data_IF_355338353693
#
_entry.id   IF_355338353693
#
_cell.length_a   1.000
_cell.length_b   1.000
_cell.length_c   1.000
_cell.angle_alpha   90.00
_cell.angle_beta   90.00
_cell.angle_gamma   90.00
#
_symmetry.space_group_name_H-M   'P 1'
#
loop_
_entity.id
_entity.type
_entity.pdbx_description
1 polymer ?
#
# COMPACT_ATOMS: atom_id res chain seq x y z
N UNK A 1 19.23 23.58 -1.27
CA UNK A 1 18.00 22.60 -1.96
C UNK A 1 16.73 23.93 -2.05
N UNK A 2 15.72 23.87 -2.67
CA UNK A 2 14.76 25.54 -2.77
C UNK A 2 14.16 25.02 -2.03
N UNK A 3 13.63 25.93 -1.30
CA UNK A 3 12.83 26.60 -0.72
C UNK A 3 11.14 25.88 -0.79
N UNK A 4 11.03 25.97 -2.46
CA UNK A 4 9.80 25.71 -2.87
C UNK A 4 9.61 24.17 -2.73
N UNK A 5 10.71 23.60 -3.08
CA UNK A 5 10.51 22.09 -2.96
C UNK A 5 10.98 20.99 -1.83
N UNK A 6 11.17 22.15 -0.45
CA UNK A 6 11.61 21.17 0.66
C UNK A 6 9.54 22.07 1.18
N UNK A 7 9.16 22.48 1.37
CA UNK A 7 8.02 22.99 0.99
C UNK A 7 6.72 22.18 0.84
N UNK A 8 6.82 21.55 -0.75
CA UNK A 8 5.67 20.58 -1.75
C UNK A 8 6.35 19.10 -0.67
N UNK A 9 7.15 18.51 -0.51
CA UNK A 9 7.22 17.28 0.43
C UNK A 9 6.94 17.41 1.68
N UNK A 10 6.99 18.61 2.34
CA UNK A 10 6.53 18.82 3.65
C UNK A 10 4.85 18.09 3.51
N UNK A 11 3.85 19.52 2.57
CA UNK A 11 2.73 19.23 2.42
C UNK A 11 2.49 17.86 2.22
N UNK A 12 3.33 16.94 1.06
CA UNK A 12 2.90 15.89 0.62
C UNK A 12 3.16 14.43 1.93
N UNK A 13 4.03 14.85 3.08
CA UNK A 13 4.27 14.39 3.99
C UNK A 13 3.17 14.58 5.21
N UNK A 14 2.60 15.77 4.80
CA UNK A 14 1.42 16.11 6.00
C UNK A 14 0.27 15.55 5.65
N UNK A 15 -0.24 15.58 4.19
CA UNK A 15 -1.19 14.92 3.37
C UNK A 15 -1.44 13.28 3.59
N UNK A 16 -0.32 12.67 3.59
CA UNK A 16 0.11 11.26 4.03
C UNK A 16 -0.48 11.17 5.49
N UNK A 17 0.29 11.73 6.55
CA UNK A 17 0.12 11.82 7.59
C UNK A 17 -1.37 11.72 8.53
N UNK A 18 -2.25 13.15 7.79
CA UNK A 18 -3.99 13.15 7.77
C UNK A 18 -4.85 12.28 7.32
N UNK A 19 -4.56 11.58 6.29
CA UNK A 19 -5.00 10.08 5.38
C UNK A 19 -4.85 8.99 6.53
N UNK A 20 -3.68 9.20 7.26
CA UNK A 20 -3.41 7.89 7.92
C UNK A 20 -4.59 7.81 9.10
N UNK A 21 -4.75 8.57 9.83
CA UNK A 21 -5.84 8.97 11.06
C UNK A 21 -7.08 9.23 10.66
N UNK A 22 -7.53 9.72 9.40
CA UNK A 22 -8.93 9.73 9.26
C UNK A 22 -9.73 8.65 9.17
N UNK A 23 -10.24 8.48 10.00
CA UNK A 23 -11.43 7.58 10.48
C UNK A 23 -12.00 7.00 8.86
N UNK A 24 -11.82 6.01 7.96
CA UNK A 24 -12.50 5.79 6.85
C UNK A 24 -13.80 5.64 7.08
N UNK A 25 -14.44 6.58 5.86
CA UNK A 25 -15.53 6.47 5.82
C UNK A 25 -15.96 4.57 5.33
N UNK A 26 -17.57 4.40 5.89
CA UNK A 26 -18.17 2.76 5.79
C UNK A 26 -18.16 2.96 3.98
N UNK A 27 -17.56 2.49 3.16
CA UNK A 27 -17.74 2.58 1.74
C UNK A 27 -16.49 3.00 0.77
N UNK A 28 -15.52 2.94 1.48
CA UNK A 28 -14.42 3.46 0.61
C UNK A 28 -13.55 1.50 0.06
N UNK A 29 -13.41 2.01 -0.97
CA UNK A 29 -12.94 0.58 -2.11
C UNK A 29 -11.59 0.37 -0.82
N UNK A 30 -11.56 -1.15 -0.96
CA UNK A 30 -10.23 -2.22 0.02
C UNK A 30 -9.68 -2.86 -1.51
N UNK A 31 -8.52 -2.84 -1.60
CA UNK A 31 -7.58 -3.79 -2.03
C UNK A 31 -6.83 -4.85 -1.61
N UNK A 32 -6.69 -6.12 -2.01
CA UNK A 32 -6.31 -6.94 -1.24
C UNK A 32 -4.55 -6.74 -2.44
N UNK A 33 -3.56 -6.26 -1.57
CA UNK A 33 -1.89 -6.73 -2.32
C UNK A 33 -1.76 -7.91 -2.03
N UNK A 34 -1.70 -8.49 -2.85
CA UNK A 34 -1.03 -9.87 -2.45
C UNK A 34 0.63 -9.96 -3.31
N UNK A 35 1.28 -10.86 -2.63
CA UNK A 35 2.49 -11.22 -3.51
C UNK A 35 2.79 -12.54 -2.68
N UNK A 36 3.38 -13.42 -3.63
CA UNK A 36 3.48 -15.22 -3.97
C UNK A 36 5.20 -15.41 -4.11
N UNK A 37 5.83 -16.03 -3.48
CA UNK A 37 6.67 -16.59 -3.94
C UNK A 37 6.73 -17.95 -4.01
N UNK A 38 7.81 -18.42 -5.44
CA UNK A 38 6.98 -19.74 -5.72
C UNK A 38 8.67 -20.56 -6.43
N UNK A 39 8.55 -21.56 -6.50
CA UNK A 39 9.82 -22.65 -6.44
C UNK A 39 9.99 -21.97 -7.89
N UNK A 40 9.63 -21.43 -8.21
CA UNK A 40 10.21 -21.03 -9.96
C UNK A 40 8.83 -20.40 -10.90
N UNK A 41 9.06 -19.79 -11.94
CA UNK A 41 8.75 -19.11 -12.96
C UNK A 41 7.77 -19.81 -13.59
N UNK A 42 7.55 -20.71 -13.69
CA UNK A 42 6.42 -21.90 -14.82
C UNK A 42 5.54 -21.93 -14.02
N UNK A 43 4.50 -20.86 -13.72
CA UNK A 43 3.00 -21.30 -13.31
C UNK A 43 2.03 -22.63 -13.36
N UNK A 44 2.25 -23.62 -14.40
CA UNK A 44 2.06 -24.93 -14.44
C UNK A 44 2.65 -26.06 -13.72
N UNK A 45 4.27 -25.37 -13.52
CA UNK A 45 4.57 -27.01 -13.07
C UNK A 45 5.42 -26.42 -11.66
N UNK A 46 5.74 -25.49 -11.52
CA UNK A 46 6.54 -24.70 -10.19
C UNK A 46 4.69 -24.26 -9.10
N UNK A 47 5.61 -24.65 -8.10
CA UNK A 47 4.41 -24.51 -6.48
C UNK A 47 4.37 -22.94 -5.72
N UNK A 48 3.56 -22.59 -5.61
CA UNK A 48 3.91 -21.65 -4.14
C UNK A 48 4.40 -21.99 -2.72
N UNK A 49 5.20 -21.22 -2.63
CA UNK A 49 6.13 -21.84 -1.34
C UNK A 49 5.59 -20.96 -0.52
N UNK A 50 5.45 -19.61 -0.65
CA UNK A 50 4.57 -18.49 0.48
C UNK A 50 3.59 -17.59 -0.09
N UNK A 51 2.74 -17.29 0.38
CA UNK A 51 1.41 -16.46 0.52
C UNK A 51 1.21 -15.26 1.17
N UNK A 52 1.76 -13.84 1.14
CA UNK A 52 1.57 -12.84 1.64
C UNK A 52 0.44 -12.28 0.94
N UNK A 53 -0.21 -11.29 2.03
CA UNK A 53 -1.44 -10.51 1.60
C UNK A 53 -1.92 -9.17 2.92
N UNK A 54 -1.87 -8.05 2.14
CA UNK A 54 -2.31 -7.24 2.82
C UNK A 54 -3.47 -6.66 2.44
N UNK A 55 -4.51 -5.62 3.19
CA UNK A 55 -5.81 -4.73 2.91
C UNK A 55 -5.13 -3.20 2.71
N UNK A 56 -4.74 -3.07 1.63
CA UNK A 56 -4.97 -1.16 1.43
C UNK A 56 -6.18 -0.40 0.95
N UNK A 57 -6.08 1.00 1.09
CA UNK A 57 -7.00 1.37 0.43
C UNK A 57 -6.63 1.73 -1.06
N UNK A 58 -7.55 2.84 -1.56
CA UNK A 58 -6.83 3.72 -2.79
C UNK A 58 -5.76 3.96 -2.94
N UNK A 59 -5.15 4.95 -1.72
CA UNK A 59 -4.05 5.61 -1.78
C UNK A 59 -2.57 4.29 -1.36
N UNK A 60 -3.34 2.75 -1.55
CA UNK A 60 -1.91 2.03 -0.68
C UNK A 60 -1.81 1.98 0.42
N UNK A 61 -2.64 2.68 1.10
CA UNK A 61 -1.90 2.74 2.79
C UNK A 61 -2.55 1.53 3.48
N UNK A 62 -1.45 0.87 4.91
CA UNK A 62 -2.24 -0.43 5.24
C UNK A 62 -3.76 0.00 5.86
N UNK A 63 -4.79 -1.24 5.48
CA UNK A 63 -5.98 -1.02 6.27
C UNK A 63 -5.96 -1.70 7.81
N UNK A 64 -5.44 -2.47 7.97
CA UNK A 64 -4.85 -3.27 9.53
C UNK A 64 -4.08 -2.83 10.39
N UNK A 65 -3.60 -1.69 10.15
CA UNK A 65 -2.37 -1.48 10.94
C UNK A 65 -2.19 -1.19 12.21
#
# INVERSE_FOLDING_TARGET
MSVWASWLEAIGFLGNLLNRYTPRMPSEPVFAVIDTETTGFNKRYDRIIELTAVRADAYFNPVDS
#
